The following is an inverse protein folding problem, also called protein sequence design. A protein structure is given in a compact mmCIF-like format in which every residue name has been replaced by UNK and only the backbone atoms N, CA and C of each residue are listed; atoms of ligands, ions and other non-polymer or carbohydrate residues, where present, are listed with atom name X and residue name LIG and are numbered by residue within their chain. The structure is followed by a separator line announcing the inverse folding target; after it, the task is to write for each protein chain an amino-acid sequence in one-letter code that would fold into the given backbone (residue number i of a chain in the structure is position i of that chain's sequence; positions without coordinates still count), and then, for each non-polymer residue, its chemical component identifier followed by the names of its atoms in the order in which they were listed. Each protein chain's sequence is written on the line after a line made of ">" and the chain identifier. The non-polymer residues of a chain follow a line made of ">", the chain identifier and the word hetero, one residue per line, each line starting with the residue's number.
data_IF_061731668283
#
_entry.id   IF_061731668283
#
_cell.length_a   1.000
_cell.length_b   1.000
_cell.length_c   1.000
_cell.angle_alpha   90.00
_cell.angle_beta   90.00
_cell.angle_gamma   90.00
#
_symmetry.space_group_name_H-M   'P 1'
#
loop_
_entity.id
_entity.type
_entity.pdbx_description
1 polymer ?
#
# COMPACT_ATOMS: atom_id res chain seq x y z
N UNK A 1 7.83 -10.98 -17.28
CA UNK A 1 7.02 -9.36 -17.83
C UNK A 1 8.21 -8.48 -17.03
N UNK A 2 8.63 -7.71 -17.98
CA UNK A 2 9.74 -6.57 -17.12
C UNK A 2 9.03 -5.49 -16.13
N UNK A 3 9.66 -5.31 -15.50
CA UNK A 3 8.95 -4.65 -14.22
C UNK A 3 9.78 -3.06 -15.07
N UNK A 4 8.97 -2.02 -15.10
CA UNK A 4 9.26 -0.64 -15.83
C UNK A 4 9.56 0.12 -14.54
N UNK A 5 9.83 1.39 -14.73
CA UNK A 5 10.65 2.73 -13.76
C UNK A 5 9.28 3.33 -13.73
N UNK A 6 8.20 2.71 -14.19
CA UNK A 6 6.30 3.62 -14.39
C UNK A 6 5.77 3.15 -13.77
N UNK A 7 5.85 1.71 -13.41
CA UNK A 7 5.06 0.62 -12.68
C UNK A 7 4.76 0.46 -11.15
N UNK A 8 3.61 0.65 -10.08
CA UNK A 8 3.11 0.55 -8.94
C UNK A 8 2.71 -1.26 -8.76
N UNK A 9 2.81 -1.29 -7.42
CA UNK A 9 2.72 -2.70 -6.88
C UNK A 9 0.91 -2.99 -6.87
N UNK A 10 0.43 -3.75 -7.36
CA UNK A 10 -1.32 -4.29 -7.53
C UNK A 10 -1.17 -4.24 -6.04
N UNK A 11 -0.75 -4.57 -5.31
CA UNK A 11 -1.12 -4.79 -3.66
C UNK A 11 -1.96 -3.30 -3.07
N UNK A 12 -1.10 -2.06 -3.29
CA UNK A 12 -1.88 -0.97 -3.45
C UNK A 12 -3.23 -0.82 -4.12
N UNK A 13 -3.40 -1.30 -4.68
CA UNK A 13 -4.93 -1.07 -5.79
C UNK A 13 -5.83 -2.61 -5.09
N UNK A 14 -5.54 -3.46 -4.64
CA UNK A 14 -6.06 -4.92 -4.50
C UNK A 14 -6.42 -4.39 -2.64
N UNK A 15 -6.17 -3.80 -2.08
CA UNK A 15 -5.90 -3.53 -0.69
C UNK A 15 -7.18 -2.33 -0.51
N UNK A 16 -6.89 -1.71 -1.09
CA UNK A 16 -8.16 -0.61 -1.29
C UNK A 16 -9.33 -0.75 -1.86
N UNK A 17 -9.23 -1.53 -2.62
CA UNK A 17 -10.67 -1.78 -3.74
C UNK A 17 -11.51 -2.54 -2.27
N UNK A 18 -10.51 -3.93 -1.68
CA UNK A 18 -10.55 -4.97 -0.51
C UNK A 18 -11.82 -3.61 0.62
N UNK A 19 -10.70 -2.78 0.92
CA UNK A 19 -11.05 -2.05 1.87
C UNK A 19 -12.91 -1.18 1.42
N UNK A 20 -13.15 -0.72 0.36
CA UNK A 20 -13.79 -0.14 -0.17
C UNK A 20 -15.32 -1.29 -0.04
N UNK A 21 -14.77 -2.67 -0.62
CA UNK A 21 -15.76 -3.77 -0.18
C UNK A 21 -16.33 -3.75 1.01
N UNK A 22 -15.42 -3.92 1.81
CA UNK A 22 -15.62 -4.37 2.91
C UNK A 22 -16.64 -2.96 4.24
N UNK A 23 -16.64 -1.68 3.42
CA UNK A 23 -17.17 -0.57 4.14
C UNK A 23 -18.38 0.35 3.33
N UNK A 24 -18.44 0.09 2.24
CA UNK A 24 -19.36 0.81 1.04
C UNK A 24 -20.04 -0.57 0.56
N UNK A 25 -19.65 -1.68 0.70
CA UNK A 25 -20.28 -2.94 -0.42
C UNK A 25 -20.16 -3.07 -2.01
N UNK A 26 -20.12 -4.08 -2.37
CA UNK A 26 -20.11 -4.36 -3.43
C UNK A 26 -20.91 -3.82 -5.05
N UNK A 27 -22.01 -3.52 -4.47
CA UNK A 27 -22.97 -2.41 -5.54
C UNK A 27 -22.31 -0.97 -5.97
N UNK A 28 -21.89 -0.20 -4.45
CA UNK A 28 -21.47 0.63 -4.75
C UNK A 28 -19.57 0.85 -5.33
N UNK A 29 -19.14 -0.12 -5.60
CA UNK A 29 -17.90 -0.68 -5.90
C UNK A 29 -18.23 -0.61 -7.76
N UNK A 30 -19.06 -1.36 -8.08
CA UNK A 30 -19.34 -1.83 -9.65
C UNK A 30 -20.04 -0.98 -9.67
N UNK A 31 -20.82 0.04 -9.44
CA UNK A 31 -21.59 0.82 -10.03
C UNK A 31 -20.55 2.43 -10.42
N UNK A 32 -19.57 2.33 -9.35
CA UNK A 32 -18.35 3.11 -10.03
C UNK A 32 -17.52 3.11 -10.93
N UNK A 33 -17.28 1.45 -10.91
CA UNK A 33 -16.30 0.60 -11.63
C UNK A 33 -16.96 1.19 -13.12
N UNK A 34 -18.05 1.24 -13.12
CA UNK A 34 -18.74 1.04 -14.61
C UNK A 34 -19.08 2.38 -15.11
N UNK A 35 -18.47 3.25 -14.20
CA UNK A 35 -18.42 4.30 -14.61
C UNK A 35 -16.96 5.18 -15.52
N UNK A 36 -15.63 3.63 -15.16
CA UNK A 36 -14.28 3.96 -15.86
C UNK A 36 -14.15 3.85 -17.19
N UNK A 37 -13.64 4.25 -17.81
CA UNK A 37 -13.12 3.83 -18.84
C UNK A 37 -13.24 2.26 -19.50
N UNK A 38 -12.62 1.56 -20.53
CA UNK A 38 -13.07 0.53 -20.44
C UNK A 38 -11.93 -0.35 -20.20
N UNK A 39 -10.62 0.36 -20.59
CA UNK A 39 -9.63 -0.22 -20.29
C UNK A 39 -8.99 -0.20 -18.52
N UNK A 40 -9.23 0.95 -17.84
CA UNK A 40 -8.89 1.39 -16.49
C UNK A 40 -10.55 0.00 -15.69
N UNK A 41 -11.74 -0.37 -16.37
CA UNK A 41 -12.36 -1.03 -15.64
C UNK A 41 -11.71 -2.44 -15.78
N UNK A 42 -11.22 -2.75 -17.08
CA UNK A 42 -10.73 -3.83 -17.37
C UNK A 42 -9.40 -4.37 -16.29
N UNK A 43 -8.49 -3.30 -16.12
CA UNK A 43 -7.13 -3.53 -15.62
C UNK A 43 -7.91 -3.43 -13.64
N UNK A 44 -8.77 -2.97 -13.31
CA UNK A 44 -9.91 -2.87 -12.00
C UNK A 44 -9.98 -4.55 -11.85
N UNK A 45 -10.53 -4.85 -12.87
CA UNK A 45 -10.88 -6.50 -12.76
C UNK A 45 -10.01 -7.35 -12.55
N UNK A 46 -8.96 -7.00 -13.39
CA UNK A 46 -7.58 -8.28 -13.60
C UNK A 46 -6.48 -8.12 -13.01
N UNK A 47 -6.96 -7.27 -11.68
CA UNK A 47 -6.03 -6.75 -10.47
C UNK A 47 -4.89 -7.77 -9.83
N UNK A 48 -5.80 -8.58 -9.24
CA UNK A 48 -5.52 -9.89 -8.97
C UNK A 48 -4.66 -10.90 -9.67
N UNK A 49 -4.89 -10.98 -11.03
CA UNK A 49 -4.25 -11.45 -12.44
C UNK A 49 -2.26 -10.91 -12.23
N UNK A 50 -2.55 -10.00 -12.11
CA UNK A 50 -1.00 -8.51 -12.29
C UNK A 50 -0.19 -8.79 -10.89
N UNK A 51 0.53 -8.69 -10.72
CA UNK A 51 1.70 -8.07 -9.90
C UNK A 51 1.87 -6.57 -9.72
N UNK A 52 2.04 -6.15 -11.33
CA UNK A 52 2.69 -4.57 -11.27
C UNK A 52 1.46 -4.02 -12.18
N UNK A 53 1.12 -2.62 -11.90
CA UNK A 53 0.65 -1.57 -13.11
C UNK A 53 1.19 -0.81 -13.25
N UNK A 54 0.51 -0.29 -14.63
CA UNK A 54 1.42 1.07 -14.99
C UNK A 54 0.57 2.26 -14.12
N UNK A 55 1.54 2.74 -13.32
CA UNK A 55 1.14 3.93 -12.74
C UNK A 55 0.07 4.81 -13.07
N UNK A 56 0.12 5.60 -13.75
CA UNK A 56 -0.84 6.33 -14.47
C UNK A 56 -2.41 5.68 -14.69
N UNK A 57 -2.83 4.59 -14.95
CA UNK A 57 -3.69 3.85 -15.26
C UNK A 57 -4.38 3.27 -13.53
N UNK A 58 -3.25 2.91 -12.67
CA UNK A 58 -3.68 2.75 -11.40
C UNK A 58 -4.03 3.92 -10.47
N UNK A 59 -3.33 5.10 -10.72
CA UNK A 59 -3.43 6.51 -10.23
C UNK A 59 -5.34 7.03 -10.43
N UNK A 60 -5.20 6.77 -12.00
CA UNK A 60 -6.77 6.93 -12.43
C UNK A 60 -7.68 6.39 -11.56
N UNK A 61 -7.96 5.07 -11.77
CA UNK A 61 -8.77 4.43 -10.98
C UNK A 61 -8.95 4.72 -9.05
N UNK A 62 -7.48 5.10 -8.74
CA UNK A 62 -7.31 5.42 -7.25
C UNK A 62 -8.05 6.29 -7.36
N UNK A 63 -8.31 7.40 -7.97
CA UNK A 63 -8.47 8.35 -7.81
C UNK A 63 -9.87 8.89 -8.07
N UNK A 64 -10.74 8.00 -9.02
CA UNK A 64 -11.93 7.93 -9.20
C UNK A 64 -12.60 6.98 -8.32
N UNK A 65 -12.47 6.02 -7.74
CA UNK A 65 -13.03 5.82 -6.39
C UNK A 65 -12.84 6.50 -5.48
N UNK A 66 -11.95 6.86 -4.92
CA UNK A 66 -11.79 7.90 -3.96
C UNK A 66 -12.78 8.57 -3.44
N UNK A 67 -12.70 9.55 -4.98
CA UNK A 67 -13.64 11.12 -5.28
C UNK A 67 -15.09 10.31 -4.76
N UNK A 68 -15.12 9.49 -5.46
CA UNK A 68 -16.91 9.09 -5.73
C UNK A 68 -17.44 8.38 -4.78
N UNK A 69 -16.36 8.08 -4.09
CA UNK A 69 -16.79 7.13 -2.70
C UNK A 69 -16.62 7.87 -1.46
N UNK A 70 -15.95 8.22 -1.00
CA UNK A 70 -15.65 9.60 -0.25
C UNK A 70 -14.56 8.31 0.34
N UNK A 71 -13.45 7.92 -0.27
CA UNK A 71 -12.73 6.79 0.07
C UNK A 71 -11.00 6.81 0.20
N UNK A 72 -10.75 8.21 0.52
CA UNK A 72 -9.46 8.71 0.93
C UNK A 72 -8.40 8.42 1.80
N UNK A 73 -9.34 8.03 2.84
CA UNK A 73 -9.17 7.26 4.21
C UNK A 73 -8.63 5.76 3.97
N UNK A 74 -9.74 5.37 3.22
CA UNK A 74 -9.22 3.64 3.22
C UNK A 74 -8.02 3.44 1.91
N UNK A 75 -7.37 4.77 1.30
CA UNK A 75 -6.19 4.55 0.44
C UNK A 75 -4.53 4.15 1.71
N UNK A 76 -5.15 5.34 2.39
CA UNK A 76 -4.07 4.98 3.46
C UNK A 76 -4.51 4.07 4.48
N UNK A 77 -5.50 3.60 4.53
CA UNK A 77 -5.45 1.86 5.23
C UNK A 77 -4.27 1.21 4.41
N UNK A 78 -4.69 1.23 3.19
CA UNK A 78 -4.50 0.39 2.54
C UNK A 78 -2.68 0.13 2.35
N UNK A 79 -2.30 1.44 2.29
CA UNK A 79 -0.60 1.83 3.02
C UNK A 79 -0.31 1.06 3.88
N UNK A 80 -1.11 1.66 5.22
CA UNK A 80 -0.90 0.57 6.58
C UNK A 80 -0.57 -0.63 6.44
N UNK A 81 -1.74 -1.72 5.69
CA UNK A 81 -1.98 -2.99 5.66
C UNK A 81 -0.51 -3.29 4.53
N UNK A 82 -0.24 -2.88 3.74
CA UNK A 82 0.79 -3.00 2.51
C UNK A 82 2.05 -3.83 3.65
N UNK A 83 2.77 -3.21 4.75
CA UNK A 83 3.48 -3.43 5.57
C UNK A 83 3.16 -5.32 5.74
N UNK A 84 2.39 -5.45 6.40
CA UNK A 84 2.56 -7.08 6.22
C UNK A 84 3.02 -7.53 5.08
N UNK A 85 2.65 -7.19 3.64
CA UNK A 85 2.91 -7.83 2.39
C UNK A 85 4.74 -7.91 2.23
N UNK A 86 5.18 -6.55 2.54
CA UNK A 86 6.54 -6.10 2.58
C UNK A 86 7.39 -6.93 3.41
N UNK A 87 6.87 -7.16 5.09
CA UNK A 87 7.24 -8.22 5.92
C UNK A 87 7.53 -9.29 5.50
N UNK A 88 6.18 -10.08 4.58
CA UNK A 88 6.21 -11.07 4.45
C UNK A 88 7.61 -11.80 3.37
N UNK A 89 7.64 -10.92 2.46
CA UNK A 89 9.17 -10.67 1.41
C UNK A 89 10.15 -10.79 1.99
N UNK A 90 10.61 -10.20 2.92
CA UNK A 90 11.76 -10.22 4.09
C UNK A 90 11.98 -11.65 4.73
N UNK A 91 10.94 -12.23 4.94
CA UNK A 91 10.91 -13.63 6.02
C UNK A 91 11.62 -14.70 5.45
N UNK A 92 11.85 -14.74 3.78
CA UNK A 92 12.53 -15.88 2.86
C UNK A 92 13.61 -15.17 3.41
N UNK A 93 14.14 -14.43 3.26
CA UNK A 93 15.75 -13.26 3.28
C UNK A 93 15.90 -13.09 5.14
N UNK A 94 16.31 -13.89 6.09
CA UNK A 94 16.59 -13.69 7.51
C UNK A 94 16.59 -12.09 8.30
N UNK A 95 15.85 -11.29 7.70
CA UNK A 95 16.16 -10.22 8.34
C UNK A 95 15.78 -10.20 10.03
N UNK A 96 16.58 -10.20 10.64
CA UNK A 96 16.56 -9.78 12.29
C UNK A 96 16.51 -7.88 12.19
N UNK A 97 15.84 -7.49 12.58
CA UNK A 97 16.05 -5.97 12.89
C UNK A 97 16.66 -6.17 14.06
N UNK A 98 17.89 -5.98 14.12
CA UNK A 98 18.98 -5.76 15.25
C UNK A 98 18.22 -4.33 16.28
N UNK A 99 17.95 -3.51 15.88
CA UNK A 99 17.14 -2.33 16.73
C UNK A 99 15.78 -1.66 15.64
N UNK A 100 15.18 -1.17 16.56
CA UNK A 100 13.99 0.34 16.06
C UNK A 100 14.70 1.03 14.97
N UNK A 101 15.87 1.15 15.26
CA UNK A 101 16.22 2.48 13.89
C UNK A 101 17.08 1.87 13.03
N UNK A 102 17.08 -0.05 12.96
CA UNK A 102 17.21 -0.64 11.85
C UNK A 102 16.24 -0.73 10.72
N UNK A 103 15.08 -0.91 11.54
CA UNK A 103 13.51 -0.49 10.95
C UNK A 103 12.99 0.44 10.42
N UNK A 104 13.32 1.32 10.85
CA UNK A 104 13.45 2.76 10.23
C UNK A 104 13.97 3.24 8.98
N UNK A 105 14.78 2.78 9.28
CA UNK A 105 15.99 3.02 7.87
C UNK A 105 15.63 2.22 6.83
N UNK A 106 14.37 1.10 6.88
CA UNK A 106 13.87 -0.03 5.88
C UNK A 106 12.67 0.68 5.78
N UNK A 107 12.63 1.94 6.00
CA UNK A 107 11.28 3.02 5.33
C UNK A 107 11.56 3.10 3.69
N UNK A 108 12.44 3.89 3.23
CA UNK A 108 12.91 4.10 1.93
C UNK A 108 12.93 2.36 0.98
N UNK A 109 13.25 1.18 1.37
CA UNK A 109 13.02 -0.18 0.63
C UNK A 109 11.59 -0.44 0.87
N UNK A 110 10.41 -0.51 2.08
CA UNK A 110 9.28 -0.11 1.75
C UNK A 110 8.91 0.46 0.97
N UNK A 111 9.09 1.54 0.88
CA UNK A 111 8.40 2.41 -0.20
C UNK A 111 8.79 1.92 -1.74
N UNK A 112 9.78 1.64 -2.08
CA UNK A 112 10.31 1.26 -3.45
C UNK A 112 9.72 -0.33 -3.96
N UNK A 113 9.33 -0.97 -2.58
CA UNK A 113 8.56 -2.46 -3.01
C UNK A 113 6.90 -2.10 -3.54
N UNK A 114 6.60 -0.66 -3.31
CA UNK A 114 5.51 -0.86 -3.96
C UNK A 114 5.42 0.19 -5.14
N UNK A 115 5.79 1.47 -4.89
CA UNK A 115 6.22 2.21 -5.91
C UNK A 115 7.69 2.05 -6.72
N UNK A 116 7.64 2.71 -8.35
CA UNK A 116 9.18 2.29 -8.50
C UNK A 116 9.56 3.72 -9.26
N UNK A 117 8.24 4.44 -9.22
CA UNK A 117 8.23 6.07 -9.70
C UNK A 117 9.00 7.01 -9.35
N UNK A 118 9.43 6.89 -7.88
CA UNK A 118 10.14 7.47 -6.94
C UNK A 118 11.35 7.31 -6.17
N UNK A 119 12.36 7.99 -5.59
CA UNK A 119 13.04 7.73 -5.00
C UNK A 119 12.70 8.22 -3.70
N UNK A 120 13.06 7.34 -2.83
CA UNK A 120 12.86 7.59 -1.13
C UNK A 120 14.23 8.14 -0.95
N UNK A 121 14.42 8.98 0.14
CA UNK A 121 15.75 8.90 1.02
C UNK A 121 15.62 9.57 2.64
N UNK A 122 16.29 8.88 3.39
CA UNK A 122 15.66 9.16 5.07
C UNK A 122 17.30 9.79 5.20
N UNK A 123 17.52 10.87 5.95
CA UNK A 123 18.37 11.51 6.57
C UNK A 123 17.81 11.85 7.95
N UNK A 124 19.31 11.82 8.75
CA UNK A 124 18.62 11.57 10.49
C UNK A 124 18.76 13.04 10.42
N UNK A 125 17.47 13.42 11.42
CA UNK A 125 17.65 14.98 12.37
C UNK A 125 18.77 15.06 12.89
N UNK A 126 19.11 16.32 13.97
CA UNK A 126 19.54 17.44 14.70
C UNK A 126 20.01 16.29 15.77
N UNK A 127 18.15 15.92 16.61
CA UNK A 127 18.06 15.06 18.17
C UNK A 127 18.04 13.31 17.50
N UNK A 128 18.39 12.44 18.38
CA UNK A 128 17.62 10.83 18.32
C UNK A 128 16.38 10.57 18.32
N UNK A 129 16.03 10.20 17.29
CA UNK A 129 14.32 9.88 16.72
C UNK A 129 13.87 10.55 15.78
N UNK A 130 14.88 12.19 15.15
CA UNK A 130 14.28 12.62 14.61
C UNK A 130 14.88 11.92 12.88
N UNK A 131 14.03 12.44 12.37
CA UNK A 131 14.26 12.12 10.75
C UNK A 131 13.64 12.71 9.71
N UNK A 132 14.39 12.79 8.31
CA UNK A 132 13.62 13.47 7.42
C UNK A 132 13.28 12.55 6.10
N UNK A 133 12.26 12.22 5.93
CA UNK A 133 12.21 11.76 4.98
C UNK A 133 12.09 12.24 3.62
N UNK A 134 12.30 12.12 2.43
CA UNK A 134 12.21 13.29 1.29
C UNK A 134 12.08 12.23 0.08
N UNK A 135 11.19 12.17 -0.58
CA UNK A 135 10.36 11.45 -1.76
C UNK A 135 10.85 12.53 -3.30
N UNK A 136 11.79 12.13 -3.79
CA UNK A 136 11.66 12.61 -4.65
C UNK A 136 11.17 11.86 -6.31
N UNK A 137 10.40 12.26 -7.05
CA UNK A 137 9.93 11.73 -8.07
C UNK A 137 10.24 11.78 -9.64
N UNK A 138 10.54 10.37 -10.11
CA UNK A 138 11.38 10.56 -11.30
C UNK A 138 10.63 11.59 -12.74
N UNK A 139 11.56 12.57 -12.92
CA UNK A 139 10.94 13.53 -14.35
C UNK A 139 9.98 12.87 -15.20
N UNK A 140 10.36 11.84 -15.24
CA UNK A 140 9.17 11.32 -16.75
C UNK A 140 7.47 10.95 -15.62
N UNK A 141 7.44 10.82 -14.91
CA UNK A 141 6.25 10.65 -13.87
C UNK A 141 5.46 11.49 -13.48
N UNK A 142 4.28 11.59 -13.55
CA UNK A 142 3.68 12.80 -13.16
C UNK A 142 2.81 12.65 -11.96
N UNK A 143 4.02 13.56 -10.36
CA UNK A 143 3.77 13.30 -9.47
C UNK A 143 2.08 13.51 -8.55
N UNK A 144 1.79 13.09 -8.08
CA UNK A 144 0.52 13.04 -7.26
C UNK A 144 0.27 12.94 -5.73
N UNK A 145 -0.60 13.43 -4.98
CA UNK A 145 -0.83 13.72 -3.82
C UNK A 145 -1.36 12.09 -3.33
N UNK A 146 -1.96 11.01 -4.32
CA UNK A 146 -2.31 9.79 -4.14
C UNK A 146 -1.31 8.70 -3.24
N UNK A 147 0.05 9.29 -3.88
CA UNK A 147 1.48 8.35 -3.56
C UNK A 147 1.78 9.32 -2.21
N UNK A 148 1.48 10.66 -1.87
CA UNK A 148 1.72 10.57 -0.69
C UNK A 148 0.82 9.93 0.62
N UNK A 149 -0.47 10.17 0.48
CA UNK A 149 -1.67 9.68 1.31
C UNK A 149 -0.89 8.08 1.49
N UNK A 150 -0.57 7.36 0.39
CA UNK A 150 -0.49 6.34 1.01
C UNK A 150 0.90 5.66 1.22
N UNK A 151 1.76 6.34 1.36
CA UNK A 151 3.36 6.43 2.06
C UNK A 151 3.14 6.65 3.53
N UNK A 152 2.39 7.47 3.86
CA UNK A 152 1.51 8.12 5.28
C UNK A 152 1.18 6.52 5.81
N UNK A 153 0.53 5.95 5.07
CA UNK A 153 -0.35 4.95 5.95
C UNK A 153 1.04 3.94 5.85
N UNK A 154 1.71 3.56 4.34
CA UNK A 154 3.13 2.48 4.74
C UNK A 154 3.92 2.94 5.93
N UNK A 155 4.00 4.33 6.32
CA UNK A 155 4.79 5.11 7.38
C UNK A 155 4.23 4.37 8.70
N UNK A 156 2.89 4.59 8.94
CA UNK A 156 1.90 4.27 10.57
C UNK A 156 2.22 2.81 10.53
N UNK A 157 2.21 1.86 9.28
CA UNK A 157 1.96 0.72 9.54
C UNK A 157 3.47 -0.05 10.11
N UNK A 158 4.41 0.77 9.58
CA UNK A 158 6.26 0.34 9.86
C UNK A 158 6.19 0.52 11.43
N UNK A 159 5.91 1.80 11.86
CA UNK A 159 5.98 2.24 13.10
C UNK A 159 4.87 1.62 13.75
N UNK A 160 3.97 0.82 13.77
CA UNK A 160 3.36 0.31 14.07
C UNK A 160 3.36 -1.40 14.41
N UNK A 161 4.23 -1.94 13.55
CA UNK A 161 4.92 -2.75 13.47
C UNK A 161 6.26 -2.92 14.58
N UNK A 162 7.00 -1.89 14.45
CA UNK A 162 8.05 -1.64 15.63
C UNK A 162 7.51 -0.97 17.14
N UNK A 163 6.02 -1.00 17.43
CA UNK A 163 5.77 -0.50 18.27
C UNK A 163 5.93 0.25 19.06
N UNK A 164 6.21 1.38 17.96
CA UNK A 164 6.59 3.01 18.81
C UNK A 164 5.30 3.60 19.33
N UNK A 165 5.33 3.68 20.38
CA UNK A 165 4.09 4.34 21.04
C UNK A 165 3.89 5.80 20.64
N UNK A 166 4.66 6.46 20.56
CA UNK A 166 4.73 7.77 20.33
C UNK A 166 5.78 8.02 19.01
N UNK A 167 4.89 8.42 18.10
CA UNK A 167 5.03 8.80 16.74
C UNK A 167 4.54 10.08 15.93
N UNK A 168 5.09 11.01 14.99
CA UNK A 168 4.83 11.88 14.14
C UNK A 168 5.44 12.05 12.96
N UNK A 169 4.45 12.53 12.10
CA UNK A 169 5.24 12.67 11.07
C UNK A 169 4.01 13.94 10.45
N UNK A 170 4.92 14.68 10.09
CA UNK A 170 4.23 16.15 9.64
C UNK A 170 5.24 16.42 8.14
N UNK A 171 4.20 16.32 7.06
CA UNK A 171 4.78 17.36 6.02
C UNK A 171 5.25 18.58 5.94
N UNK A 172 6.56 18.58 5.37
CA UNK A 172 7.75 19.81 5.54
C UNK A 172 7.19 20.87 4.17
N UNK A 173 7.30 20.15 3.71
CA UNK A 173 7.10 20.51 2.14
C UNK A 173 6.83 19.58 0.95
N UNK A 174 5.96 20.37 -0.04
CA UNK A 174 5.67 19.50 -1.52
C UNK A 174 5.80 20.78 -2.55
N UNK A 175 6.19 20.27 -3.59
CA UNK A 175 6.07 20.85 -5.07
C UNK A 175 5.53 20.33 -5.62
N UNK A 176 4.01 19.51 -4.51
CA UNK A 176 2.76 18.99 -5.38
C UNK A 176 1.38 19.60 -5.43
N UNK A 177 1.12 20.05 -6.82
CA UNK A 177 -0.36 21.00 -6.55
C UNK A 177 -1.48 20.24 -5.28
N UNK A 178 -1.84 21.45 -4.74
CA UNK A 178 -3.12 20.94 -3.89
C UNK A 178 -1.95 20.52 -2.40
N UNK A 179 -0.78 19.99 -2.30
CA UNK A 179 -0.57 19.53 -1.11
C UNK A 179 -0.95 20.56 -0.41
N UNK A 180 -1.62 20.43 0.87
CA UNK A 180 -2.21 21.28 2.29
C UNK A 180 -1.91 22.71 2.31
N UNK A 181 -3.00 23.47 2.21
CA UNK A 181 -3.01 24.97 3.02
C UNK A 181 -2.12 24.97 3.92
N UNK A 182 -2.17 24.36 4.47
CA UNK A 182 -1.34 24.27 6.16
C UNK A 182 0.23 24.40 5.94
N UNK A 183 1.09 24.35 4.75
CA UNK A 183 2.33 24.25 4.85
C UNK A 183 2.68 25.36 4.41
N UNK A 184 4.22 25.73 5.34
CA UNK A 184 4.94 26.62 5.27
C UNK A 184 5.90 27.02 4.18
N UNK A 185 4.78 27.99 2.64
CA UNK A 185 5.44 28.02 1.75
C UNK A 185 7.24 28.21 2.21
N UNK A 186 8.37 27.95 1.30
CA UNK A 186 9.91 28.33 1.10
C UNK A 186 9.21 29.64 0.90
N UNK A 187 10.82 30.61 0.47
CA UNK A 187 11.22 31.59 0.09
C UNK A 187 11.03 31.23 -1.47
N UNK A 188 10.75 32.43 -1.88
CA UNK A 188 10.34 32.34 -3.81
C UNK A 188 11.42 32.08 -4.25
N UNK A 189 12.38 31.64 -3.66
CA UNK A 189 13.97 31.45 -4.41
C UNK A 189 14.65 29.95 -5.01
N UNK A 190 13.43 29.07 -4.39
CA UNK A 190 14.32 27.71 -3.97
C UNK A 190 12.99 27.33 -4.95
N UNK A 191 14.09 26.75 -6.43
CA UNK A 191 13.52 25.92 -7.90
C UNK A 191 14.02 24.83 -7.46
N UNK A 192 13.14 23.42 -7.33
CA UNK A 192 13.82 22.01 -7.69
C UNK A 192 14.02 21.69 -9.08
N UNK A 193 14.56 20.89 -9.21
CA UNK A 193 14.79 20.19 -9.93
C UNK A 193 14.19 18.90 -10.71
N UNK A 194 13.12 18.31 -9.72
CA UNK A 194 12.09 17.49 -9.71
C UNK A 194 11.12 17.83 -8.68
N UNK A 195 9.60 17.15 -9.03
CA UNK A 195 8.76 16.78 -7.86
C UNK A 195 9.45 16.42 -6.71
N UNK A 196 9.24 16.86 -5.28
CA UNK A 196 9.45 16.70 -4.15
C UNK A 196 8.41 16.85 -3.04
N UNK A 197 8.48 15.90 -2.33
CA UNK A 197 7.77 15.91 -0.48
C UNK A 197 8.60 15.55 -0.12
N UNK A 198 8.68 16.40 1.25
CA UNK A 198 9.23 16.21 2.11
C UNK A 198 8.92 15.85 3.57
N UNK A 199 9.15 14.92 4.72
CA UNK A 199 8.54 14.56 5.99
C UNK A 199 9.42 14.83 6.81
N UNK A 200 9.02 15.30 8.32
CA UNK A 200 9.78 15.54 9.23
C UNK A 200 9.62 13.96 9.70
N UNK A 201 9.75 12.93 10.64
CA UNK A 201 9.72 12.01 11.25
C UNK A 201 9.80 12.08 12.30
N UNK A 202 9.51 12.05 13.14
CA UNK A 202 10.13 12.01 14.89
C UNK A 202 9.39 11.16 15.70
N UNK A 203 9.88 10.13 16.33
CA UNK A 203 9.56 9.47 17.00
C UNK A 203 10.02 9.20 18.32
N UNK A 204 9.51 8.87 18.93
CA UNK A 204 10.03 8.76 20.55
C UNK A 204 10.79 8.00 21.14
N UNK A 205 11.25 8.10 22.06
CA UNK A 205 12.55 7.51 22.44
C UNK A 205 11.93 6.03 23.66
N UNK A 206 10.95 4.78 22.81
CA UNK A 206 11.07 3.51 23.66
C UNK A 206 12.36 3.18 23.36
N UNK A 207 12.07 2.49 24.72
CA UNK A 207 13.68 1.42 25.02
C UNK A 207 13.34 0.32 24.12
N UNK A 208 14.94 -0.23 24.02
CA UNK A 208 14.65 -1.80 23.39
C UNK A 208 13.39 -2.41 22.79
N UNK A 209 13.18 -3.07 21.93
CA UNK A 209 11.97 -4.10 20.98
C UNK A 209 12.32 -5.41 21.53
N UNK A 210 12.89 -5.61 22.48
CA UNK A 210 12.93 -6.78 23.11
C UNK A 210 13.30 -6.78 24.65
N UNK A 211 12.45 -7.19 25.99
CA UNK A 211 13.20 -7.46 27.11
C UNK A 211 14.13 -8.60 26.84
N UNK A 212 15.10 -8.36 27.76
CA UNK A 212 16.50 -9.16 28.17
C UNK A 212 15.86 -10.48 28.72
N UNK A 213 14.71 -11.33 28.23
CA UNK A 213 14.26 -12.55 28.64
C UNK A 213 14.96 -13.54 27.04
N UNK A 214 16.20 -14.22 27.52
CA UNK A 214 16.69 -15.01 26.23
C UNK A 214 16.10 -16.14 26.24
N UNK A 215 14.30 -16.57 26.59
CA UNK A 215 14.17 -17.57 26.19
C UNK A 215 12.77 -17.81 26.23
N UNK A 216 11.44 -17.33 26.71
CA UNK A 216 10.45 -16.85 25.97
C UNK A 216 9.98 -15.93 25.08
N UNK A 217 10.44 -15.27 24.61
CA UNK A 217 10.26 -14.43 23.43
C UNK A 217 10.23 -14.83 22.15
N UNK A 218 11.60 -15.72 21.54
CA UNK A 218 11.23 -16.51 20.18
C UNK A 218 10.11 -17.30 20.19
N UNK A 219 9.10 -18.56 21.37
CA UNK A 219 8.25 -18.99 20.97
C UNK A 219 7.26 -18.32 20.93
N UNK A 220 7.00 -16.81 21.55
CA UNK A 220 5.73 -15.94 21.56
C UNK A 220 5.34 -14.87 20.02
N UNK A 221 6.70 -14.65 19.82
CA UNK A 221 6.86 -14.25 18.64
C UNK A 221 6.58 -14.97 17.11
N UNK A 222 7.19 -16.41 17.35
CA UNK A 222 6.90 -17.48 16.19
C UNK A 222 5.52 -17.32 16.10
N UNK A 223 4.85 -17.88 17.77
CA UNK A 223 3.49 -18.55 17.84
C UNK A 223 2.60 -17.32 16.94
N UNK A 224 2.82 -16.20 17.01
CA UNK A 224 2.22 -14.53 16.54
C UNK A 224 2.46 -14.97 15.20
N UNK A 225 3.32 -14.77 14.66
CA UNK A 225 3.77 -15.05 13.12
C UNK A 225 3.21 -15.44 12.68
N UNK A 226 3.28 -17.01 13.29
CA UNK A 226 2.68 -18.12 12.59
C UNK A 226 1.37 -18.31 12.48
N UNK A 227 0.37 -17.81 13.91
CA UNK A 227 -1.02 -17.22 13.53
C UNK A 227 -1.80 -15.98 12.55
N UNK A 228 -0.81 -15.63 12.79
CA UNK A 228 -0.76 -13.93 11.17
C UNK A 228 -0.84 -14.59 9.77
N UNK A 229 0.70 -15.87 9.63
CA UNK A 229 0.99 -16.41 8.57
C UNK A 229 -0.66 -17.15 8.30
N UNK A 230 -0.85 -18.48 9.49
CA UNK A 230 -1.98 -18.82 9.24
C UNK A 230 -3.23 -18.18 8.58
N UNK A 231 -3.34 -17.35 9.04
CA UNK A 231 -4.72 -16.43 9.21
C UNK A 231 -4.77 -15.78 7.68
N UNK A 232 -3.76 -15.34 7.06
CA UNK A 232 -3.02 -14.57 5.58
C UNK A 232 -3.33 -15.72 4.63
N UNK A 233 -3.11 -16.46 4.90
CA UNK A 233 -2.65 -18.28 4.32
C UNK A 233 -4.12 -18.40 4.07
N UNK A 234 -4.80 -18.17 4.96
CA UNK A 234 -6.21 -18.96 5.37
C UNK A 234 -6.87 -17.67 4.11
N UNK A 235 -6.63 -16.75 4.27
CA UNK A 235 -7.78 -15.48 3.63
C UNK A 235 -7.17 -16.09 1.98
N UNK A 236 -5.97 -15.66 1.68
CA UNK A 236 -4.97 -16.06 0.66
C UNK A 236 -5.76 -17.46 -0.13
N UNK A 237 -5.86 -18.53 0.44
CA UNK A 237 -6.58 -19.96 0.20
C UNK A 237 -7.85 -19.24 0.10
N UNK A 238 -8.83 -19.24 1.14
CA UNK A 238 -9.97 -18.77 1.03
C UNK A 238 -10.71 -17.53 -0.31
N UNK A 239 -9.93 -17.07 -0.45
CA UNK A 239 -10.31 -16.09 -1.49
C UNK A 239 -9.75 -16.74 -2.93
N UNK A 240 -8.47 -17.54 -3.46
CA UNK A 240 -8.27 -18.51 -4.59
C UNK A 240 -9.22 -19.50 -4.47
N UNK A 241 -9.72 -20.42 -3.66
CA UNK A 241 -10.74 -21.31 -3.30
C UNK A 241 -12.28 -20.63 -3.90
N UNK A 242 -12.16 -19.64 -3.30
CA UNK A 242 -13.56 -18.42 -3.71
C UNK A 242 -13.77 -18.36 -5.13
N UNK A 243 -12.57 -18.08 -5.61
CA UNK A 243 -12.31 -17.52 -7.02
C UNK A 243 -12.71 -19.09 -8.11
N UNK A 244 -12.01 -20.38 -7.53
CA UNK A 244 -12.35 -21.44 -8.42
C UNK A 244 -13.39 -21.89 -8.26
N UNK A 245 -14.76 -21.80 -7.05
CA UNK A 245 -16.01 -21.80 -6.69
C UNK A 245 -16.85 -20.84 -7.80
N UNK A 246 -16.14 -19.92 -7.96
CA UNK A 246 -17.25 -18.73 -8.53
C UNK A 246 -17.14 -19.42 -10.04
N UNK A 247 -15.70 -19.49 -10.52
CA UNK A 247 -15.42 -20.28 -12.02
C UNK A 247 -16.05 -21.79 -12.25
N UNK A 248 -16.23 -22.19 -11.27
CA UNK A 248 -16.80 -23.75 -11.34
C UNK A 248 -18.75 -23.52 -11.43
N UNK A 249 -19.09 -21.99 -10.97
CA UNK A 249 -20.80 -22.14 -10.60
C UNK A 249 -20.91 -21.15 -11.79
N UNK A 250 -20.01 -20.25 -12.60
CA UNK A 250 -20.44 -19.93 -13.90
C UNK A 250 -20.37 -20.74 -15.48
N UNK A 251 -19.17 -22.18 -15.17
CA UNK A 251 -19.26 -23.09 -16.20
C UNK A 251 -20.74 -24.44 -15.48
N UNK A 252 -21.20 -24.06 -14.60
CA UNK A 252 -22.55 -24.77 -14.50
C UNK A 252 -23.37 -24.06 -15.07
N UNK A 253 -23.75 -22.85 -14.58
CA UNK A 253 -24.60 -21.90 -15.49
C UNK A 253 -24.78 -21.80 -16.73
N UNK A 254 -23.44 -21.89 -17.82
CA UNK A 254 -23.35 -21.90 -18.73
C UNK A 254 -24.23 -23.20 -19.47
N UNK A 255 -23.67 -24.42 -18.69
CA UNK A 255 -24.22 -25.80 -18.77
C UNK A 255 -25.72 -25.57 -18.40
N UNK A 256 -26.14 -25.12 -17.83
CA UNK A 256 -27.94 -25.18 -17.38
C UNK A 256 -28.28 -24.23 -18.70
N UNK A 257 -27.80 -22.95 -19.01
CA UNK A 257 -28.64 -22.20 -20.20
C UNK A 257 -28.43 -23.16 -21.49
N UNK A 258 -27.71 -23.82 -21.51
CA UNK A 258 -27.51 -24.35 -22.96
C UNK A 258 -28.27 -25.53 -23.24
N UNK A 259 -28.48 -26.17 -21.73
CA UNK A 259 -29.69 -27.61 -21.54
C UNK A 259 -30.67 -26.82 -21.47
N UNK A 260 -31.44 -25.82 -21.37
CA UNK A 260 -32.78 -24.87 -21.12
C UNK A 260 -33.09 -24.65 -22.45
N UNK A 261 -31.84 -23.93 -23.15
CA UNK A 261 -32.26 -23.85 -24.79
C UNK A 261 -32.36 -25.02 -25.84
N UNK A 262 -31.62 -26.07 -25.00
CA UNK A 262 -31.84 -27.56 -26.27
C UNK A 262 -33.00 -27.94 -25.80
N UNK A 263 -33.66 -27.71 -24.69
CA UNK A 263 -35.03 -28.14 -24.24
C UNK A 263 -36.39 -27.42 -25.00
N UNK A 264 -35.62 -25.77 -24.93
CA UNK A 264 -37.07 -24.83 -25.90
C UNK A 264 -36.77 -25.19 -27.50
N UNK A 265 -35.99 -25.89 -28.09
CA UNK A 265 -36.21 -26.13 -29.59
C UNK A 265 -36.75 -27.70 -29.38
#
# INVERSE_FOLDING_TARGET
>A
MLIREEDVRSARLILFTDRILENRGAQSLDRQAALLPEHLRLTLAERHDRLWLRSEDERAILVHLAENLDAWDMLWEAGRDCVSIYLYSLSSSRLRFASIEDGIYQIPSLIAHFITCLSSFLGRGENPGEYQLCLEYRKEHKAHPVDNLFIEGLIEGMVRFLRLREFELKPLQSSLPGADTHLKSWPSDVTWNADITVYDLTVGKSQHPFPEEETQVEENTEKFVSRVLKRSQEILQESRELMTAIEYLNIANDELEKKIEANHR
#
